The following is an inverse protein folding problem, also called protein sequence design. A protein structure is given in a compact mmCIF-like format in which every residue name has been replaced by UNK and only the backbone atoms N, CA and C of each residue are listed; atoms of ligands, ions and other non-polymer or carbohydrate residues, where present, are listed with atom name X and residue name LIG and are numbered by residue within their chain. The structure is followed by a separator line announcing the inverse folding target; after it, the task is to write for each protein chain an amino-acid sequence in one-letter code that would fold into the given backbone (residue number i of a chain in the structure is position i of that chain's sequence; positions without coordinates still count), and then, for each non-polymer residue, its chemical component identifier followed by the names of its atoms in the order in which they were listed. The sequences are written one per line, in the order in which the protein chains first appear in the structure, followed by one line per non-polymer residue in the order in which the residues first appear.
data_IF_341437132572
#
_entry.id   IF_341437132572
#
_cell.length_a   1.000
_cell.length_b   1.000
_cell.length_c   1.000
_cell.angle_alpha   90.00
_cell.angle_beta   90.00
_cell.angle_gamma   90.00
#
_symmetry.space_group_name_H-M   'P 1'
#
loop_
_entity.id
_entity.type
_entity.pdbx_description
1 polymer ?
#
# COMPACT_ATOMS: atom_id res chain seq x y z
N UNK A 1 -16.14 -5.01 8.88
CA UNK A 1 -15.44 -5.51 9.55
C UNK A 1 -13.44 -5.16 9.06
N UNK A 2 -13.27 -4.55 9.77
CA UNK A 2 -11.17 -5.05 8.98
C UNK A 2 -10.95 -6.21 9.40
N UNK A 3 -9.77 -6.40 8.45
CA UNK A 3 -9.30 -7.96 8.69
C UNK A 3 -8.32 -7.63 9.94
N UNK A 4 -8.91 -9.08 11.07
CA UNK A 4 -8.82 -9.18 12.48
C UNK A 4 -6.91 -9.15 12.62
N UNK A 5 -6.54 -9.29 11.22
CA UNK A 5 -4.86 -9.51 11.61
C UNK A 5 -3.90 -8.24 11.42
N UNK A 6 -4.75 -7.11 10.99
CA UNK A 6 -3.61 -6.03 11.00
C UNK A 6 -3.86 -5.34 12.69
N UNK A 7 -2.42 -4.43 12.64
CA UNK A 7 -2.45 -3.55 13.54
C UNK A 7 -3.78 -2.97 13.86
N UNK A 8 -3.77 -2.37 15.12
CA UNK A 8 -5.12 -1.47 16.25
C UNK A 8 -4.82 -0.33 15.64
N UNK A 9 -3.68 0.39 14.89
CA UNK A 9 -3.38 1.59 14.15
C UNK A 9 -4.49 1.41 12.80
N UNK A 10 -5.00 0.56 12.30
CA UNK A 10 -5.75 0.37 11.08
C UNK A 10 -7.67 -0.22 11.73
N UNK A 11 -7.53 -0.02 12.75
CA UNK A 11 -8.93 0.39 13.14
C UNK A 11 -9.78 1.30 12.84
N UNK A 12 -10.94 1.04 12.44
CA UNK A 12 -11.85 2.23 11.09
C UNK A 12 -11.75 2.97 11.99
N UNK A 13 -12.11 3.38 13.54
CA UNK A 13 -12.28 4.61 14.69
C UNK A 13 -11.00 4.96 14.72
N UNK A 14 -9.59 4.84 14.39
CA UNK A 14 -8.53 5.26 14.57
C UNK A 14 -8.33 5.52 13.15
N UNK A 15 -8.24 4.82 12.29
CA UNK A 15 -7.76 4.98 10.78
C UNK A 15 -8.32 5.61 9.61
N UNK A 16 -9.39 6.18 10.39
CA UNK A 16 -10.87 6.44 9.12
C UNK A 16 -10.70 5.54 7.57
N UNK A 17 -10.54 4.41 7.85
CA UNK A 17 -10.11 3.64 6.53
C UNK A 17 -10.72 1.87 7.58
N UNK A 18 -11.93 1.49 6.19
CA UNK A 18 -12.14 0.46 6.53
C UNK A 18 -11.31 -0.93 5.10
N UNK A 19 -10.75 -2.05 5.87
CA UNK A 19 -10.12 -2.64 4.81
C UNK A 19 -10.78 -3.80 4.34
N UNK A 20 -11.13 -4.51 3.45
CA UNK A 20 -11.25 -5.86 3.33
C UNK A 20 -11.10 -6.27 1.87
N UNK A 21 -11.44 -7.91 2.08
CA UNK A 21 -11.11 -8.00 0.69
C UNK A 21 -12.01 -8.96 -0.14
N UNK A 22 -11.56 -9.03 -1.61
CA UNK A 22 -13.05 -9.57 -2.65
C UNK A 22 -12.18 -10.18 -3.81
N UNK A 23 -11.84 -11.56 -4.32
CA UNK A 23 -11.01 -12.34 -4.64
C UNK A 23 -9.88 -11.73 -4.87
N UNK A 24 -9.58 -11.64 -6.07
CA UNK A 24 -8.03 -10.72 -6.07
C UNK A 24 -7.93 -9.21 -5.89
N UNK A 25 -9.46 -8.49 -5.48
CA UNK A 25 -8.83 -7.47 -4.78
C UNK A 25 -8.96 -7.39 -3.14
N UNK A 26 -7.95 -6.15 -3.03
CA UNK A 26 -7.79 -5.84 -1.38
C UNK A 26 -8.57 -4.06 -1.89
N UNK A 27 -9.83 -4.08 -0.51
CA UNK A 27 -10.32 -2.54 -0.89
C UNK A 27 -10.20 -1.97 0.03
N UNK A 28 -9.94 -0.81 0.03
CA UNK A 28 -9.72 0.50 1.40
C UNK A 28 -10.56 1.47 1.18
N UNK A 29 -11.78 1.63 1.79
CA UNK A 29 -12.43 2.70 1.55
C UNK A 29 -12.18 3.38 2.82
N UNK A 30 -12.12 5.16 1.92
CA UNK A 30 -11.18 6.31 2.55
C UNK A 30 -12.46 6.56 3.53
N UNK A 31 -12.41 7.60 4.80
CA UNK A 31 -13.55 8.22 5.36
C UNK A 31 -13.30 9.47 4.14
N UNK A 32 -14.63 9.69 3.84
CA UNK A 32 -13.88 11.43 2.81
C UNK A 32 -14.30 12.62 3.79
N UNK A 33 -14.26 12.30 5.06
CA UNK A 33 -14.30 13.75 5.86
C UNK A 33 -12.44 13.63 6.47
N UNK A 34 -11.65 12.68 6.09
CA UNK A 34 -10.40 12.51 6.34
C UNK A 34 -9.48 12.05 4.81
N UNK A 35 -9.61 12.87 3.13
CA UNK A 35 -9.42 12.45 2.16
C UNK A 35 -8.11 11.53 2.27
N UNK A 36 -7.17 12.59 3.31
CA UNK A 36 -5.88 12.34 3.10
C UNK A 36 -4.88 11.62 3.71
N UNK A 37 -6.14 10.84 5.15
CA UNK A 37 -5.79 9.80 5.69
C UNK A 37 -4.36 8.78 5.35
N UNK A 38 -4.60 8.24 4.58
CA UNK A 38 -4.16 7.37 4.04
C UNK A 38 -2.52 7.39 3.53
N UNK A 39 -2.41 8.31 3.36
CA UNK A 39 -0.91 9.30 2.63
C UNK A 39 0.04 9.48 3.78
N UNK A 40 -0.48 9.57 5.01
CA UNK A 40 0.39 9.31 6.23
C UNK A 40 1.27 8.30 6.71
N UNK A 41 1.97 8.40 7.41
CA UNK A 41 2.85 7.09 7.47
C UNK A 41 1.95 6.45 9.21
N UNK A 42 1.92 5.28 9.32
CA UNK A 42 2.12 3.93 8.97
C UNK A 42 1.13 3.90 7.53
N UNK A 43 0.52 4.66 7.20
CA UNK A 43 -1.06 3.90 6.47
C UNK A 43 0.04 3.73 5.20
N UNK A 44 0.59 5.09 4.53
CA UNK A 44 1.36 4.66 2.87
C UNK A 44 2.38 3.97 2.67
N UNK A 45 3.32 3.45 3.70
CA UNK A 45 4.24 2.61 3.89
C UNK A 45 3.78 1.57 4.01
N UNK A 46 2.42 1.13 4.26
CA UNK A 46 1.97 -0.30 4.33
C UNK A 46 1.29 -0.38 3.52
N UNK A 47 -0.02 0.37 2.76
CA UNK A 47 -0.11 0.28 1.27
C UNK A 47 0.66 0.00 0.19
N UNK A 48 1.81 0.72 0.59
CA UNK A 48 2.67 0.45 -0.79
C UNK A 48 3.62 -0.79 -1.32
N UNK A 49 3.36 -1.51 0.72
CA UNK A 49 3.77 -2.95 0.98
C UNK A 49 2.65 -3.91 0.24
N UNK A 50 1.41 -3.95 0.34
CA UNK A 50 0.26 -4.70 0.29
C UNK A 50 0.06 -4.50 -1.05
N UNK A 51 0.51 -3.47 -2.10
CA UNK A 51 0.37 -3.11 -3.42
C UNK A 51 1.51 -4.00 -4.09
N UNK A 52 2.97 -4.23 -3.66
CA UNK A 52 3.72 -4.96 -3.87
C UNK A 52 3.58 -6.32 -3.96
N UNK A 53 2.98 -6.55 -2.63
CA UNK A 53 2.68 -8.23 -2.41
C UNK A 53 1.66 -8.64 -2.97
N UNK A 54 0.48 -8.00 -3.07
CA UNK A 54 -0.64 -8.28 -4.11
C UNK A 54 -0.29 -8.81 -5.26
N UNK A 55 0.78 -7.43 -6.43
CA UNK A 55 0.86 -7.34 -7.58
C UNK A 55 1.81 -8.91 -7.71
N UNK A 56 2.72 -9.22 -7.22
CA UNK A 56 3.56 -10.45 -7.10
C UNK A 56 2.75 -11.93 -7.26
N UNK A 57 1.37 -11.75 -6.61
CA UNK A 57 0.40 -12.92 -6.69
C UNK A 57 -0.52 -12.82 -7.80
N UNK A 58 -0.65 -12.02 -8.51
CA UNK A 58 -1.61 -11.65 -9.73
C UNK A 58 -3.00 -10.95 -8.91
N UNK A 59 -2.58 -9.89 -7.83
CA UNK A 59 -3.78 -9.37 -6.64
C UNK A 59 -3.96 -7.78 -7.19
N UNK A 60 -4.35 -7.33 -6.47
CA UNK A 60 -4.51 -5.90 -6.19
C UNK A 60 -5.00 -4.90 -5.50
N UNK A 61 -4.68 -3.76 -5.71
CA UNK A 61 -5.04 -3.11 -4.51
C UNK A 61 -5.92 -1.95 -4.34
N UNK A 62 -6.92 -1.85 -4.53
CA UNK A 62 -8.10 -0.15 -4.99
C UNK A 62 -8.24 0.09 -3.72
N UNK A 63 -8.25 1.65 -3.41
CA UNK A 63 -8.29 2.86 -2.71
C UNK A 63 -9.70 3.48 -3.28
N UNK A 64 -10.89 3.89 -2.47
CA UNK A 64 -12.05 4.32 -2.79
C UNK A 64 -11.52 5.22 -1.70
N UNK A 65 -12.09 7.02 -2.21
CA UNK A 65 -12.30 8.58 -1.16
C UNK A 65 -13.44 9.13 -2.02
N UNK A 66 -14.68 8.61 -1.15
CA UNK A 66 -15.82 9.31 -1.56
C UNK A 66 -16.40 8.30 -2.93
N UNK A 67 -15.95 9.64 -3.86
CA UNK A 67 -16.50 8.74 -5.52
C UNK A 67 -14.83 8.79 -6.16
N UNK A 68 -13.72 8.94 -5.59
CA UNK A 68 -12.37 9.39 -5.89
C UNK A 68 -12.32 7.74 -6.42
N UNK A 69 -11.31 6.62 -6.89
CA UNK A 69 -11.22 5.58 -7.35
C UNK A 69 -9.60 5.38 -7.44
N UNK A 70 -9.16 4.79 -6.97
CA UNK A 70 -7.61 4.86 -7.18
C UNK A 70 -7.12 2.97 -6.84
N UNK A 71 -6.29 2.74 -7.98
CA UNK A 71 -5.30 1.60 -7.92
C UNK A 71 -3.86 2.02 -7.15
N UNK A 72 -3.81 1.05 -6.27
CA UNK A 72 -2.51 1.73 -5.93
C UNK A 72 -1.29 0.68 -6.24
N UNK A 73 -0.46 1.60 -7.19
CA UNK A 73 0.43 1.02 -7.92
C UNK A 73 1.42 0.07 -6.82
N UNK A 74 1.80 -0.73 -6.91
CA UNK A 74 3.52 -1.09 -5.99
C UNK A 74 4.39 -0.08 -6.75
N UNK A 75 4.84 0.68 -5.61
CA UNK A 75 5.42 1.79 -5.36
C UNK A 75 7.40 1.02 -6.24
N UNK A 76 7.97 1.45 -7.03
CA UNK A 76 9.30 0.62 -7.82
C UNK A 76 9.83 0.17 -6.10
N UNK A 77 9.83 -1.10 -6.00
CA UNK A 77 10.43 -1.86 -5.00
C UNK A 77 11.45 -1.28 -4.39
N UNK A 78 11.98 -0.09 -3.57
CA UNK A 78 12.79 0.38 -3.22
C UNK A 78 14.37 -0.32 -3.71
N UNK A 79 14.88 0.11 -4.78
CA UNK A 79 16.03 -0.49 -5.01
C UNK A 79 17.25 -0.02 -4.18
N UNK A 80 17.47 -0.38 -2.81
CA UNK A 80 18.15 -0.63 -1.72
C UNK A 80 18.46 -1.46 -0.91
N UNK A 81 18.56 -2.34 -0.17
CA UNK A 81 20.26 -2.46 -0.47
C UNK A 81 20.85 -3.50 -1.40
N UNK A 82 22.04 -3.55 -1.98
CA UNK A 82 22.83 -4.37 -2.84
C UNK A 82 22.80 -4.39 -3.78
N UNK A 83 23.48 -3.73 -4.84
CA UNK A 83 24.06 -4.17 -6.40
C UNK A 83 25.34 -2.86 -6.20
N UNK A 84 25.81 -3.08 -5.79
CA UNK A 84 27.42 -3.01 -6.62
C UNK A 84 27.67 -1.69 -8.07
N UNK A 85 28.08 -0.31 -7.32
CA UNK A 85 28.81 0.42 -8.06
C UNK A 85 30.20 0.38 -8.33
N UNK A 86 30.63 -0.43 -8.19
CA UNK A 86 32.45 -1.27 -8.87
C UNK A 86 32.44 -1.54 -9.88
N UNK A 87 31.60 -2.42 -10.53
CA UNK A 87 32.43 -2.96 -11.90
C UNK A 87 32.47 -1.70 -13.00
N UNK A 88 32.47 -0.84 -12.62
CA UNK A 88 32.69 0.38 -13.71
C UNK A 88 33.85 1.28 -13.54
N UNK A 89 34.93 0.62 -12.92
CA UNK A 89 36.13 1.41 -12.75
C UNK A 89 37.48 0.75 -13.07
N UNK A 90 37.48 -0.51 -13.69
CA UNK A 90 38.62 -1.60 -14.62
C UNK A 90 38.30 -1.32 -16.00
N UNK A 91 38.86 -0.40 -16.49
CA UNK A 91 38.60 -0.26 -17.55
C UNK A 91 39.24 1.40 -18.09
N UNK A 92 40.34 2.07 -18.20
CA UNK A 92 40.57 3.15 -18.50
C UNK A 92 41.94 2.99 -17.77
#
# INVERSE_FOLDING_TARGET
MTDETLPDTWRPLTSHMLVYEQGPQLTILVDPDHPDIFTQEPYRSDLDRWAQHAEGEGRYVILFCGDEVQKIEAGPAALSATTDRDALRAQA
#
